data_IF_806878120584
#
_entry.id   IF_806878120584
#
_cell.length_a   1.000
_cell.length_b   1.000
_cell.length_c   1.000
_cell.angle_alpha   90.00
_cell.angle_beta   90.00
_cell.angle_gamma   90.00
#
_symmetry.space_group_name_H-M   'P 1'
#
loop_
_entity.id
_entity.type
_entity.pdbx_description
1 polymer ?
#
# COMPACT_ATOMS: atom_id res chain seq x y z
N UNK A 1 -10.16 13.04 -25.52
CA UNK A 1 -8.84 13.29 -25.12
C UNK A 1 -9.33 12.49 -23.58
N UNK A 2 -8.80 11.16 -23.55
CA UNK A 2 -8.23 10.51 -22.07
C UNK A 2 -7.22 11.04 -21.46
N UNK A 3 -7.37 12.21 -20.55
CA UNK A 3 -6.01 12.36 -20.08
C UNK A 3 -5.03 11.43 -19.64
N UNK A 4 -4.07 11.15 -19.68
CA UNK A 4 -2.48 10.85 -19.19
C UNK A 4 -2.87 9.88 -17.81
N UNK A 5 -3.69 11.13 -16.82
CA UNK A 5 -3.97 10.65 -15.66
C UNK A 5 -4.90 9.63 -15.32
N UNK A 6 -5.91 9.71 -16.39
CA UNK A 6 -6.79 8.54 -16.36
C UNK A 6 -6.02 7.01 -16.90
N UNK A 7 -5.14 7.57 -17.89
CA UNK A 7 -4.66 5.73 -18.54
C UNK A 7 -3.97 5.27 -17.60
N UNK A 8 -2.94 6.51 -16.65
CA UNK A 8 -1.75 5.75 -15.76
C UNK A 8 -3.09 5.23 -14.43
N UNK A 9 -3.93 5.77 -14.41
CA UNK A 9 -5.06 4.92 -12.99
C UNK A 9 -5.08 3.84 -13.60
N UNK A 10 -5.75 3.29 -14.80
CA UNK A 10 -6.19 2.25 -15.64
C UNK A 10 -5.27 1.23 -15.78
N UNK A 11 -4.16 1.57 -15.45
CA UNK A 11 -2.68 0.63 -15.72
C UNK A 11 -2.30 -0.17 -14.24
N UNK A 12 -2.51 1.35 -13.54
CA UNK A 12 -2.44 1.18 -12.18
C UNK A 12 -3.68 -0.18 -11.88
N UNK A 13 -5.11 0.27 -11.64
CA UNK A 13 -5.80 -0.86 -11.49
C UNK A 13 -5.64 -2.67 -11.77
N UNK A 14 -5.08 -2.33 -13.25
CA UNK A 14 -5.00 -3.11 -13.69
C UNK A 14 -4.10 -3.89 -12.63
N UNK A 15 -2.80 -3.73 -12.63
CA UNK A 15 -1.87 -4.31 -11.70
C UNK A 15 -2.33 -4.58 -10.32
N UNK A 16 -3.13 -3.93 -9.91
CA UNK A 16 -3.61 -3.75 -8.21
C UNK A 16 -4.46 -5.27 -8.22
N UNK A 17 -5.39 -5.38 -9.43
CA UNK A 17 -6.18 -6.51 -9.68
C UNK A 17 -5.32 -8.26 -9.95
N UNK A 18 -4.44 -8.41 -9.93
CA UNK A 18 -3.66 -9.29 -10.25
C UNK A 18 -3.01 -9.30 -8.78
N UNK A 19 -2.79 -8.72 -7.78
CA UNK A 19 -2.34 -8.86 -6.36
C UNK A 19 -3.77 -8.65 -5.29
N UNK A 20 -4.57 -8.29 -5.84
CA UNK A 20 -5.96 -8.14 -4.88
C UNK A 20 -5.86 -9.48 -3.50
N UNK A 21 -5.85 -10.52 -4.05
CA UNK A 21 -6.31 -11.51 -2.80
C UNK A 21 -5.15 -11.28 -1.73
N UNK A 22 -3.68 -10.64 -2.28
CA UNK A 22 -2.93 -9.77 -1.07
C UNK A 22 -3.12 -8.97 -0.96
N UNK A 23 -3.44 -7.86 -1.33
CA UNK A 23 -4.08 -6.52 -0.97
C UNK A 23 -5.49 -6.71 0.29
N UNK A 24 -6.16 -8.03 0.19
CA UNK A 24 -7.54 -8.28 1.02
C UNK A 24 -6.71 -8.22 2.17
N UNK A 25 -6.07 -9.20 1.76
CA UNK A 25 -5.08 -9.98 3.43
C UNK A 25 -4.60 -8.79 4.31
N UNK A 26 -4.16 -7.95 3.32
CA UNK A 26 -3.54 -6.85 4.17
C UNK A 26 -4.01 -6.15 4.51
N UNK A 27 -5.62 -5.59 3.59
CA UNK A 27 -6.52 -5.24 4.33
C UNK A 27 -7.31 -5.31 5.45
N UNK A 28 -7.81 -6.68 5.65
CA UNK A 28 -8.31 -7.57 6.52
C UNK A 28 -7.00 -7.43 8.19
N UNK A 29 -5.89 -7.73 7.89
CA UNK A 29 -4.68 -7.43 8.92
C UNK A 29 -5.43 -6.24 9.60
N UNK A 30 -5.06 -5.10 8.67
CA UNK A 30 -4.91 -3.96 9.63
C UNK A 30 -6.38 -3.38 9.84
N UNK A 31 -7.82 -3.91 9.62
CA UNK A 31 -8.88 -3.79 10.28
C UNK A 31 -8.55 -4.71 11.54
N UNK A 32 -8.50 -5.36 11.10
CA UNK A 32 -8.37 -6.66 12.51
C UNK A 32 -7.62 -6.30 14.33
N UNK A 33 -6.33 -5.55 13.60
CA UNK A 33 -5.89 -4.45 15.08
C UNK A 33 -6.98 -2.83 15.51
N UNK A 34 -7.73 -2.40 14.01
CA UNK A 34 -8.44 -1.16 14.67
C UNK A 34 -9.54 -1.66 14.73
N UNK A 35 -10.31 -3.02 15.12
CA UNK A 35 -11.14 -3.39 15.97
C UNK A 35 -10.92 -3.84 17.17
N UNK A 36 -11.69 -4.30 18.27
CA UNK A 36 -11.84 -3.58 19.81
C UNK A 36 -10.95 -4.41 20.36
N UNK A 37 -10.69 -3.36 21.34
CA UNK A 37 -9.79 -3.54 23.08
C UNK A 37 -8.74 -4.84 23.06
N UNK A 38 -9.30 -5.91 22.89
CA UNK A 38 -8.70 -7.32 23.48
C UNK A 38 -7.68 -7.88 22.14
N UNK A 39 -8.06 -7.70 20.97
CA UNK A 39 -7.20 -7.76 20.12
C UNK A 39 -5.84 -7.09 19.65
N UNK A 40 -5.76 -5.82 20.09
CA UNK A 40 -5.08 -4.69 19.88
C UNK A 40 -3.79 -4.78 21.03
N UNK A 41 -4.76 -5.57 22.28
CA UNK A 41 -3.49 -5.71 23.69
C UNK A 41 -2.16 -6.64 22.68
N UNK A 42 -2.29 -7.79 22.05
CA UNK A 42 -1.51 -8.85 21.47
C UNK A 42 -0.56 -7.91 20.31
N UNK A 43 -1.43 -7.32 19.81
CA UNK A 43 -0.80 -6.21 18.12
C UNK A 43 0.22 -5.28 19.00
N UNK A 44 -0.28 -4.50 19.75
CA UNK A 44 0.88 -3.29 20.35
C UNK A 44 1.70 -4.56 21.46
N UNK A 45 1.77 -5.61 21.82
CA UNK A 45 2.27 -6.30 22.71
C UNK A 45 3.81 -7.04 21.90
N UNK A 46 3.75 -7.31 20.59
CA UNK A 46 4.51 -7.72 19.59
C UNK A 46 5.31 -6.48 19.10
N UNK A 47 4.21 -4.88 18.95
CA UNK A 47 4.63 -4.42 18.44
C UNK A 47 6.25 -3.55 19.41
N UNK A 48 5.93 -3.92 20.66
CA UNK A 48 6.90 -3.03 21.44
C UNK A 48 8.02 -4.28 21.37
N UNK A 49 7.76 -5.83 21.56
CA UNK A 49 8.85 -6.69 21.36
C UNK A 49 9.80 -6.49 20.29
N UNK A 50 9.10 -6.50 19.50
CA UNK A 50 9.88 -6.02 17.37
C UNK A 50 10.54 -4.87 17.69
N UNK A 51 10.53 -3.73 18.38
CA UNK A 51 10.68 -2.73 18.23
C UNK A 51 10.18 -1.91 16.87
N UNK A 52 8.95 -2.27 16.30
CA UNK A 52 8.41 -1.39 15.09
C UNK A 52 8.00 -0.29 15.44
N UNK A 53 7.64 0.21 14.16
CA UNK A 53 6.83 1.71 13.61
C UNK A 53 6.01 1.89 15.00
N UNK A 54 6.38 3.03 15.15
CA UNK A 54 5.33 4.17 16.28
C UNK A 54 4.58 4.97 15.39
N UNK A 55 4.40 4.76 13.95
CA UNK A 55 3.53 5.23 12.86
C UNK A 55 1.71 4.37 13.33
N UNK A 56 0.61 5.11 12.64
CA UNK A 56 -0.43 4.81 12.68
C UNK A 56 -0.74 3.73 12.15
N UNK A 57 -1.32 2.80 11.63
CA UNK A 57 -1.72 1.97 10.45
C UNK A 57 -3.18 3.04 9.51
N UNK A 58 -2.77 2.93 8.61
CA UNK A 58 -3.65 3.38 7.59
C UNK A 58 -5.01 2.50 6.84
N UNK A 59 -6.07 2.92 7.31
CA UNK A 59 -6.94 2.15 6.29
C UNK A 59 -7.20 2.29 4.94
N UNK A 60 -7.10 1.02 4.48
CA UNK A 60 -7.64 1.31 2.47
C UNK A 60 -8.79 2.13 2.45
N UNK A 61 -9.18 3.27 1.78
CA UNK A 61 -10.44 3.67 1.00
C UNK A 61 -10.73 2.98 -0.13
N UNK A 62 -11.67 2.65 -0.24
CA UNK A 62 -11.78 1.48 -1.86
C UNK A 62 -12.13 3.13 -2.93
N UNK A 63 -12.07 4.15 -2.51
CA UNK A 63 -12.07 5.34 -3.49
C UNK A 63 -11.40 5.38 -4.75
N UNK A 64 -9.60 4.96 -4.44
CA UNK A 64 -8.76 5.24 -5.31
C UNK A 64 -7.26 4.65 -4.55
N UNK A 65 -6.35 4.04 -5.46
CA UNK A 65 -4.97 3.34 -5.66
C UNK A 65 -4.37 3.69 -4.80
N UNK A 66 -4.09 5.38 -4.61
CA UNK A 66 -3.57 6.30 -3.49
C UNK A 66 -3.27 5.67 -1.86
N UNK A 67 -5.00 5.63 -1.67
CA UNK A 67 -4.97 4.82 -0.08
C UNK A 67 -4.53 3.40 0.01
N UNK A 68 -4.70 2.90 -0.91
CA UNK A 68 -4.12 1.60 -1.04
C UNK A 68 -2.84 1.20 -0.88
N UNK A 69 -2.35 2.15 -1.96
CA UNK A 69 -0.68 2.45 -1.58
C UNK A 69 -0.23 2.95 -0.25
N UNK A 70 -0.83 3.92 0.72
CA UNK A 70 -0.31 4.44 2.25
C UNK A 70 -0.88 3.53 2.59
N UNK A 71 -1.83 2.37 2.69
CA UNK A 71 -2.02 1.45 3.30
C UNK A 71 -0.99 0.73 3.44
N UNK A 72 -0.53 -0.18 2.09
CA UNK A 72 0.80 -0.92 2.16
C UNK A 72 1.85 -0.11 2.77
N UNK A 73 2.04 0.90 2.09
CA UNK A 73 3.35 1.37 2.89
C UNK A 73 3.83 1.46 4.23
N UNK A 74 2.57 2.13 4.55
CA UNK A 74 2.56 2.04 6.57
C UNK A 74 2.72 0.31 6.85
N UNK A 75 1.81 -0.76 6.58
CA UNK A 75 1.38 -1.73 6.68
C UNK A 75 2.79 -2.54 6.78
N UNK A 76 3.79 -2.81 5.87
CA UNK A 76 4.88 -2.84 5.60
C UNK A 76 6.14 -2.90 6.77
N UNK A 77 5.92 -2.11 7.51
CA UNK A 77 7.06 -1.63 8.76
C UNK A 77 6.25 -2.35 10.04
N UNK A 78 5.08 -2.91 9.67
CA UNK A 78 4.86 -3.95 10.64
C UNK A 78 4.36 -5.11 10.09
N UNK A 79 4.87 -5.71 9.05
CA UNK A 79 5.40 -6.86 8.49
C UNK A 79 5.37 -8.09 9.35
N UNK A 80 6.42 -7.76 10.55
CA UNK A 80 6.76 -8.88 11.62
C UNK A 80 5.71 -8.76 12.46
N UNK A 81 4.88 -8.18 12.95
CA UNK A 81 4.00 -8.18 14.02
C UNK A 81 2.84 -8.93 13.30
N UNK A 82 2.34 -8.33 11.93
CA UNK A 82 1.42 -9.23 11.15
C UNK A 82 1.85 -10.58 10.95
N UNK A 83 3.26 -11.47 10.79
CA UNK A 83 3.47 -12.38 10.59
C UNK A 83 3.68 -13.73 11.45
N UNK A 84 3.50 -13.01 13.01
CA UNK A 84 3.82 -13.42 14.53
C UNK A 84 2.12 -13.39 14.87
N UNK A 85 1.23 -12.74 14.78
CA UNK A 85 0.08 -12.07 15.49
C UNK A 85 -0.98 -13.70 15.69
N UNK A 86 -0.64 -14.66 14.54
CA UNK A 86 -1.48 -15.70 14.68
C UNK A 86 -0.71 -16.95 15.73
N UNK A 87 0.08 -16.71 16.12
CA UNK A 87 1.04 -17.53 17.42
C UNK A 87 -0.09 -16.79 19.03
N UNK A 88 -0.30 -15.75 19.01
CA UNK A 88 -1.05 -15.33 19.82
C UNK A 88 -2.38 -15.22 19.82
N UNK A 89 -2.89 -14.77 18.63
CA UNK A 89 -4.89 -15.02 18.66
C UNK A 89 -4.93 -15.69 17.59
N UNK A 90 -5.21 -16.96 17.74
CA UNK A 90 -6.17 -17.92 17.08
C UNK A 90 -7.01 -17.32 16.17
N UNK A 91 -7.81 -16.02 16.23
CA UNK A 91 -8.44 -15.68 16.03
C UNK A 91 -8.18 -14.62 14.59
N UNK A 92 -7.17 -14.58 14.63
CA UNK A 92 -6.36 -13.78 13.43
C UNK A 92 -6.22 -15.20 12.39
N UNK A 93 -6.84 -14.84 11.18
CA UNK A 93 -7.33 -15.75 9.98
C UNK A 93 -6.37 -15.46 8.94
N UNK A 94 -6.40 -14.55 8.66
CA UNK A 94 -5.80 -13.36 7.32
C UNK A 94 -4.66 -12.88 7.48
N UNK A 95 -3.50 -13.93 7.84
CA UNK A 95 -2.16 -13.91 7.83
C UNK A 95 -1.57 -13.69 6.36
N UNK A 96 -0.74 -12.53 6.12
CA UNK A 96 -0.37 -12.46 4.86
C UNK A 96 1.11 -13.59 5.19
N UNK A 97 1.42 -14.42 3.71
CA UNK A 97 2.97 -15.40 3.89
C UNK A 97 3.79 -14.47 3.82
N UNK A 98 5.39 -15.11 3.61
CA UNK A 98 6.20 -14.21 3.60
C UNK A 98 6.27 -13.59 1.71
N UNK A 99 5.50 -14.41 1.27
CA UNK A 99 5.41 -14.52 -0.06
C UNK A 99 4.59 -13.46 -0.72
N UNK A 100 3.66 -13.18 0.40
CA UNK A 100 3.04 -12.15 -0.02
C UNK A 100 3.48 -10.80 0.64
N UNK A 101 4.18 -10.94 1.55
CA UNK A 101 5.50 -9.46 1.87
C UNK A 101 5.86 -9.09 0.24
N UNK A 102 6.66 -10.01 -0.10
CA UNK A 102 7.26 -10.03 -1.28
C UNK A 102 6.78 -9.22 -2.17
N UNK A 103 5.73 -9.86 -2.32
CA UNK A 103 5.24 -9.22 -3.34
C UNK A 103 4.39 -7.56 -2.85
N UNK A 104 4.25 -7.62 -1.90
CA UNK A 104 3.81 -6.28 -1.56
C UNK A 104 5.10 -5.12 -1.90
N UNK A 105 6.29 -5.77 -1.62
CA UNK A 105 7.43 -4.79 -1.70
C UNK A 105 7.87 -4.30 -2.81
N UNK A 106 7.32 -5.21 -3.99
CA UNK A 106 7.68 -4.80 -5.24
C UNK A 106 6.60 -4.22 -5.87
N UNK A 107 5.44 -3.99 -5.35
CA UNK A 107 3.93 -3.42 -5.39
C UNK A 107 4.57 -2.11 -4.74
N UNK A 108 4.70 -1.89 -3.29
CA UNK A 108 4.93 -0.67 -2.81
C UNK A 108 6.61 0.24 -4.25
N UNK A 109 7.27 -0.32 -4.16
CA UNK A 109 8.38 0.26 -5.07
C UNK A 109 7.98 0.45 -6.61
N UNK A 110 6.67 -0.07 -7.19
CA UNK A 110 6.17 0.40 -8.35
C UNK A 110 5.62 1.35 -8.19
N UNK A 111 4.07 1.35 -7.54
CA UNK A 111 3.45 2.49 -6.93
C UNK A 111 3.72 3.59 -6.73
N UNK A 112 5.22 3.63 -5.98
CA UNK A 112 5.75 4.70 -5.35
C UNK A 112 6.13 6.08 -6.11
N UNK A 113 6.57 5.12 -7.78
CA UNK A 113 7.00 6.17 -8.75
C UNK A 113 5.78 7.09 -8.97
N UNK A 114 4.78 6.31 -9.96
CA UNK A 114 3.26 7.06 -9.37
C UNK A 114 2.82 8.26 -8.67
N UNK A 115 2.94 7.31 -7.40
CA UNK A 115 2.61 8.35 -6.37
C UNK A 115 3.13 9.84 -6.35
N UNK A 116 4.85 9.68 -6.60
CA UNK A 116 5.47 10.85 -6.56
C UNK A 116 5.16 11.45 -7.45
N UNK A 117 5.25 11.63 -8.92
CA UNK A 117 4.67 11.50 -9.72
C UNK A 117 3.26 12.68 -10.12
N UNK A 118 1.79 11.61 -9.10
CA UNK A 118 1.07 12.47 -8.69
C UNK A 118 0.83 13.60 -7.75
N UNK A 119 1.30 13.11 -6.66
CA UNK A 119 1.83 14.01 -5.41
C UNK A 119 2.42 15.47 -6.14
N UNK A 120 3.29 15.28 -6.67
CA UNK A 120 4.06 16.63 -7.75
C UNK A 120 3.30 17.18 -8.78
N UNK A 121 2.29 16.86 -9.37
CA UNK A 121 1.37 17.43 -10.30
C UNK A 121 0.25 17.81 -9.39
N UNK A 122 -0.35 16.68 -8.32
CA UNK A 122 -1.75 17.71 -7.97
C UNK A 122 -1.15 18.72 -7.01
N UNK A 123 0.07 19.11 -6.71
CA UNK A 123 0.35 20.31 -6.06
C UNK A 123 0.57 21.96 -7.35
N UNK A 124 0.02 21.90 -8.49
CA UNK A 124 0.16 22.62 -9.39
C UNK A 124 -1.01 23.42 -9.92
N UNK A 125 -1.26 24.41 -9.78
CA UNK A 125 -2.84 25.11 -9.65
C UNK A 125 -2.74 25.44 -11.27
N UNK A 126 -2.14 25.32 -12.42
CA UNK A 126 -2.62 25.01 -13.95
C UNK A 126 -1.09 24.04 -14.40
N UNK A 127 -2.31 23.20 -14.89
CA UNK A 127 -1.72 22.37 -15.63
C UNK A 127 -1.86 22.71 -17.51
N UNK A 128 -0.41 22.86 -17.78
CA UNK A 128 -0.33 23.02 -19.36
C UNK A 128 0.49 21.61 -19.59
N UNK A 129 -0.21 21.15 -20.93
CA UNK A 129 0.37 20.03 -21.29
C UNK A 129 2.31 19.53 -21.12
N UNK A 130 3.18 20.48 -21.74
CA UNK A 130 4.10 20.61 -21.56
C UNK A 130 4.91 20.16 -20.16
N UNK A 131 4.25 19.95 -19.22
CA UNK A 131 4.15 19.56 -17.94
C UNK A 131 4.47 18.05 -17.48
N UNK A 132 3.45 16.95 -18.38
CA UNK A 132 3.13 15.53 -18.33
C UNK A 132 4.38 15.19 -19.22
N UNK A 133 4.87 15.46 -20.33
CA UNK A 133 5.88 14.51 -21.03
C UNK A 133 7.20 13.82 -19.93
N UNK A 134 7.50 15.26 -19.26
CA UNK A 134 8.69 14.50 -18.79
C UNK A 134 8.30 13.64 -17.92
N UNK A 135 7.54 13.62 -16.93
CA UNK A 135 6.72 12.84 -15.98
C UNK A 135 6.29 11.58 -16.21
N UNK A 136 5.58 11.17 -17.46
CA UNK A 136 5.16 10.18 -18.65
C UNK A 136 6.53 9.55 -18.96
N UNK A 137 7.76 10.60 -19.58
CA UNK A 137 9.06 9.39 -19.41
C UNK A 137 9.54 8.95 -18.56
N UNK A 138 9.67 9.68 -17.20
CA UNK A 138 9.90 9.36 -15.96
C UNK A 138 9.45 7.59 -15.78
N UNK A 139 8.02 7.88 -15.31
CA UNK A 139 7.58 6.80 -15.51
C UNK A 139 8.02 5.35 -16.55
N UNK A 140 7.58 6.00 -18.20
CA UNK A 140 8.39 4.91 -19.07
C UNK A 140 9.51 4.32 -18.86
N UNK A 141 10.63 5.17 -18.48
CA UNK A 141 12.03 4.32 -18.04
C UNK A 141 12.34 3.93 -16.74
N UNK A 142 11.43 4.21 -15.89
CA UNK A 142 11.51 3.27 -14.44
C UNK A 142 10.45 1.84 -15.09
N UNK A 143 9.83 1.90 -15.50
CA UNK A 143 8.98 0.38 -15.93
C UNK A 143 9.91 -0.42 -16.68
N UNK A 144 10.98 0.22 -17.33
CA UNK A 144 11.89 -0.52 -18.39
C UNK A 144 13.38 -1.41 -18.09
N UNK A 145 13.49 -1.62 -16.82
CA UNK A 145 14.56 -2.16 -15.82
C UNK A 145 14.00 -3.34 -14.98
#
# INVERSE_FOLDING_TARGET
>A
MRCSAHILNMIIQGGLKEIENVIVKVCESVKYDKFPQSRNFFFMKIVKREKCSQKSLVLDVPTGWNSTYLMLDTAIEFEKVFSCLHLFDLSYIHTPSSEDWEKIKLLIECLNVFYEVTERLSGTKFSTSNLYFGDICIIYLSLRD
#
